data_IF_341928886384
#
_entry.id   IF_341928886384
#
_cell.length_a   1.000
_cell.length_b   1.000
_cell.length_c   1.000
_cell.angle_alpha   90.00
_cell.angle_beta   90.00
_cell.angle_gamma   90.00
#
_symmetry.space_group_name_H-M   'P 1'
#
loop_
_entity.id
_entity.type
_entity.pdbx_description
1 polymer ?
#
# COMPACT_ATOMS: atom_id res chain seq x y z
N UNK A 1 24.59 -12.29 -13.68
CA UNK A 1 23.34 -13.24 -14.32
C UNK A 1 21.67 -13.14 -13.46
N UNK A 2 21.26 -11.86 -13.64
CA UNK A 2 19.61 -11.55 -13.06
C UNK A 2 19.35 -10.49 -14.33
N UNK A 3 18.13 -10.91 -15.32
CA UNK A 3 17.51 -10.18 -15.67
C UNK A 3 16.58 -10.11 -14.87
N UNK A 4 15.67 -9.64 -15.05
CA UNK A 4 14.90 -8.20 -15.41
C UNK A 4 13.66 -7.93 -14.54
N UNK A 5 13.75 -6.33 -14.20
CA UNK A 5 12.42 -5.82 -13.80
C UNK A 5 12.26 -4.61 -14.68
N UNK A 6 11.39 -5.21 -16.02
CA UNK A 6 10.45 -4.05 -16.56
C UNK A 6 9.48 -3.63 -15.86
N UNK A 7 9.32 -2.55 -15.55
CA UNK A 7 7.77 -1.20 -15.62
C UNK A 7 8.57 -0.14 -15.42
N UNK A 8 9.02 0.13 -16.09
CA UNK A 8 9.83 2.11 -16.66
C UNK A 8 8.63 3.20 -15.77
N UNK A 9 8.93 4.10 -14.99
CA UNK A 9 10.08 4.96 -14.71
C UNK A 9 9.40 5.80 -15.28
N UNK A 10 8.98 7.09 -14.87
CA UNK A 10 8.85 8.52 -15.06
C UNK A 10 9.36 9.42 -14.53
N UNK A 11 10.80 9.28 -13.68
CA UNK A 11 11.58 10.26 -12.85
C UNK A 11 12.63 10.75 -14.20
N UNK A 12 12.00 11.80 -14.88
CA UNK A 12 13.27 12.77 -15.54
C UNK A 12 12.67 14.43 -15.85
N UNK A 13 12.38 14.74 -14.82
CA UNK A 13 12.29 16.50 -15.02
C UNK A 13 12.15 17.46 -13.90
N UNK A 14 13.61 17.54 -13.08
CA UNK A 14 13.91 18.88 -12.12
C UNK A 14 15.20 19.08 -13.49
N UNK A 15 15.02 20.39 -13.93
CA UNK A 15 14.84 21.78 -13.36
C UNK A 15 14.13 22.63 -13.97
N UNK A 16 13.85 23.49 -14.10
CA UNK A 16 13.70 25.23 -13.81
C UNK A 16 12.45 25.61 -13.55
N UNK A 17 12.48 26.99 -12.57
CA UNK A 17 11.31 27.58 -12.50
C UNK A 17 10.58 27.81 -11.75
N UNK A 18 11.24 28.15 -10.32
CA UNK A 18 10.02 29.08 -9.63
C UNK A 18 8.34 29.34 -9.55
N UNK A 19 8.13 28.80 -8.79
CA UNK A 19 6.12 29.34 -9.04
C UNK A 19 5.38 28.45 -9.22
N UNK A 20 4.45 27.69 -8.24
CA UNK A 20 3.42 27.25 -8.00
C UNK A 20 3.13 26.92 -6.02
N UNK A 21 3.72 27.16 -5.66
CA UNK A 21 2.87 26.62 -4.35
C UNK A 21 1.85 27.63 -3.91
N UNK A 22 0.90 27.09 -4.02
CA UNK A 22 -0.47 27.19 -3.88
C UNK A 22 -1.50 26.89 -3.05
N UNK A 23 -1.32 26.09 -1.75
CA UNK A 23 -2.03 26.38 -0.96
C UNK A 23 -3.68 26.85 -0.95
N UNK A 24 -4.04 25.71 -0.74
CA UNK A 24 -5.55 25.93 0.35
C UNK A 24 -5.47 25.17 1.57
N UNK A 25 -5.57 25.59 2.76
CA UNK A 25 -5.43 25.01 3.80
C UNK A 25 -6.83 25.32 4.61
N UNK A 26 -7.28 25.05 5.90
CA UNK A 26 -7.93 24.80 7.18
C UNK A 26 -9.47 24.57 7.11
N UNK A 27 -9.07 23.52 7.83
CA UNK A 27 -9.60 22.71 9.23
C UNK A 27 -11.48 23.07 8.60
N UNK A 28 -12.13 21.52 9.74
CA UNK A 28 -13.27 21.14 10.25
C UNK A 28 -14.72 21.50 10.29
N UNK A 29 -15.72 20.71 9.85
CA UNK A 29 -17.02 19.51 10.47
C UNK A 29 -17.51 20.93 11.41
N UNK A 30 -18.73 20.92 11.15
CA UNK A 30 -20.08 20.17 10.88
C UNK A 30 -21.38 20.88 10.40
N UNK A 31 -21.78 20.00 9.37
CA UNK A 31 -23.46 19.42 9.28
C UNK A 31 -23.76 18.88 7.82
N UNK A 32 -24.46 17.86 7.52
CA UNK A 32 -25.12 17.69 6.70
C UNK A 32 -25.41 18.66 5.34
N UNK A 33 -24.61 17.37 3.98
CA UNK A 33 -25.05 17.72 2.23
C UNK A 33 -24.43 18.68 1.71
N UNK A 34 -22.76 18.32 1.72
CA UNK A 34 -22.05 18.54 0.87
C UNK A 34 -21.53 17.65 -0.16
N UNK A 35 -21.48 17.68 -1.29
CA UNK A 35 -20.69 16.85 -2.52
C UNK A 35 -19.06 17.00 -2.32
N UNK A 36 -18.41 16.46 -1.59
CA UNK A 36 -16.92 15.86 -2.03
C UNK A 36 -16.62 16.04 -3.38
N UNK A 37 -15.41 17.48 -3.27
CA UNK A 37 -14.87 17.60 -4.83
C UNK A 37 -13.56 16.80 -4.33
N UNK A 38 -13.32 15.62 -5.37
CA UNK A 38 -12.18 14.61 -5.44
C UNK A 38 -11.27 15.37 -6.77
N UNK A 39 -10.91 16.60 -6.88
CA UNK A 39 -10.32 17.83 -7.81
C UNK A 39 -9.48 18.73 -7.13
N UNK A 40 -8.23 18.80 -7.74
CA UNK A 40 -7.46 19.73 -7.64
C UNK A 40 -8.14 20.49 -8.62
N UNK A 41 -8.54 22.24 -8.64
CA UNK A 41 -8.31 23.26 -9.56
C UNK A 41 -6.76 23.43 -10.20
N UNK A 42 -6.47 23.44 -10.96
CA UNK A 42 -4.97 23.96 -11.40
C UNK A 42 -5.35 25.15 -12.05
N UNK A 43 -5.23 26.11 -11.75
CA UNK A 43 -5.35 27.54 -12.05
C UNK A 43 -4.05 27.77 -12.68
N UNK A 44 -3.99 27.56 -13.65
CA UNK A 44 -2.80 28.14 -14.60
C UNK A 44 -2.66 29.13 -14.70
N UNK A 45 -1.97 30.13 -14.41
CA UNK A 45 -1.98 31.54 -14.54
C UNK A 45 -1.41 31.90 -16.49
N UNK A 46 -2.34 32.28 -17.10
CA UNK A 46 -2.09 32.01 -19.07
C UNK A 46 -0.83 32.37 -19.03
N UNK A 47 0.50 31.86 -19.70
CA UNK A 47 1.05 32.53 -20.43
C UNK A 47 0.22 33.46 -21.58
N UNK A 48 0.13 35.04 -21.71
CA UNK A 48 0.10 35.61 -22.79
C UNK A 48 0.56 35.57 -24.21
N UNK A 49 -0.43 34.62 -25.39
CA UNK A 49 -0.01 35.12 -26.39
C UNK A 49 -0.41 36.24 -27.26
N UNK A 50 0.54 37.32 -28.13
CA UNK A 50 0.03 38.26 -28.85
C UNK A 50 -0.94 38.02 -29.71
N UNK A 51 -2.37 39.06 -29.87
CA UNK A 51 -3.50 39.12 -30.50
C UNK A 51 -2.84 39.61 -31.98
N UNK A 52 -3.82 39.22 -33.18
CA UNK A 52 -3.84 40.14 -34.58
C UNK A 52 -4.90 39.65 -35.10
N UNK A 53 -5.84 40.42 -35.53
CA UNK A 53 -6.49 40.39 -36.98
C UNK A 53 -8.09 39.67 -37.57
N UNK A 54 -8.72 40.29 -37.74
CA UNK A 54 -10.18 40.35 -38.21
C UNK A 54 -10.40 39.50 -39.90
N UNK A 55 -10.82 38.34 -39.43
CA UNK A 55 -11.11 37.41 -40.59
C UNK A 55 -12.93 37.38 -41.02
N UNK A 56 -13.81 37.61 -41.94
CA UNK A 56 -14.78 37.37 -42.24
C UNK A 56 -15.61 36.28 -42.39
N UNK A 57 -16.95 35.65 -42.07
CA UNK A 57 -16.85 34.35 -41.33
C UNK A 57 -17.95 33.68 -42.73
N UNK A 58 -17.67 32.95 -43.23
CA UNK A 58 -18.50 31.93 -44.17
C UNK A 58 -19.37 30.44 -42.90
N UNK A 59 -20.30 30.37 -43.82
CA UNK A 59 -21.79 29.82 -42.62
C UNK A 59 -21.48 28.49 -42.62
N UNK A 60 -20.85 27.93 -43.41
CA UNK A 60 -20.09 26.02 -43.69
C UNK A 60 -19.42 26.05 -42.57
N UNK A 61 -18.33 26.89 -42.37
CA UNK A 61 -17.70 26.95 -41.29
C UNK A 61 -17.90 26.71 -39.56
N UNK A 62 -18.62 27.22 -39.75
CA UNK A 62 -19.42 27.71 -37.94
C UNK A 62 -19.43 26.45 -37.60
N UNK A 63 -20.12 25.40 -37.80
CA UNK A 63 -20.95 24.37 -37.58
C UNK A 63 -19.76 23.50 -37.17
N UNK A 64 -18.99 22.97 -38.36
CA UNK A 64 -17.64 22.60 -37.86
C UNK A 64 -16.44 22.95 -36.85
N UNK A 65 -16.33 24.48 -36.81
CA UNK A 65 -16.13 25.70 -35.64
C UNK A 65 -16.49 25.22 -34.35
N UNK A 66 -18.06 25.10 -34.22
CA UNK A 66 -18.55 24.70 -33.40
C UNK A 66 -18.29 23.08 -32.97
N UNK A 67 -18.72 22.33 -33.70
CA UNK A 67 -17.76 20.70 -33.92
C UNK A 67 -16.39 21.07 -32.72
N UNK A 68 -15.80 21.46 -33.60
CA UNK A 68 -14.18 21.70 -33.34
C UNK A 68 -14.09 22.13 -31.82
N UNK A 69 -14.79 23.37 -31.71
CA UNK A 69 -15.12 24.32 -30.15
C UNK A 69 -15.73 23.16 -29.14
N UNK A 70 -16.52 22.69 -29.37
CA UNK A 70 -17.20 21.64 -28.81
C UNK A 70 -16.18 20.02 -28.61
N UNK A 71 -14.92 20.12 -28.94
CA UNK A 71 -13.83 19.37 -28.58
C UNK A 71 -12.80 19.24 -28.10
N UNK A 72 -13.11 21.07 -27.73
CA UNK A 72 -11.83 21.58 -26.91
C UNK A 72 -12.14 21.13 -25.32
N UNK A 73 -11.04 20.66 -24.57
CA UNK A 73 -10.76 20.18 -23.62
C UNK A 73 -10.09 21.58 -22.92
N UNK A 74 -11.43 22.71 -22.45
CA UNK A 74 -11.28 23.61 -21.85
C UNK A 74 -11.36 25.19 -22.62
N UNK A 75 -11.89 26.10 -21.77
CA UNK A 75 -11.40 27.23 -22.49
C UNK A 75 -10.39 28.37 -21.88
N UNK A 76 -9.88 29.87 -22.16
CA UNK A 76 -9.39 30.25 -21.31
C UNK A 76 -9.12 30.21 -19.73
N UNK A 77 -11.01 30.54 -19.77
CA UNK A 77 -11.41 30.75 -18.64
C UNK A 77 -11.75 29.03 -17.42
N UNK A 78 -11.46 28.27 -18.14
CA UNK A 78 -11.82 26.66 -17.91
C UNK A 78 -11.66 25.61 -18.26
N UNK A 79 -10.53 25.05 -17.27
CA UNK A 79 -9.45 23.69 -17.98
C UNK A 79 -10.23 22.40 -17.29
N UNK A 80 -10.56 21.28 -17.76
CA UNK A 80 -11.08 20.00 -16.98
C UNK A 80 -10.45 19.34 -15.95
N UNK A 81 -10.87 18.98 -14.97
CA UNK A 81 -10.00 18.78 -13.41
C UNK A 81 -9.34 17.47 -13.93
N UNK A 82 -7.71 17.57 -13.46
CA UNK A 82 -7.09 16.25 -13.61
C UNK A 82 -7.44 14.91 -12.59
N UNK A 83 -7.45 14.31 -12.71
CA UNK A 83 -7.86 12.85 -12.36
C UNK A 83 -6.69 12.34 -10.91
N UNK A 84 -6.87 12.78 -10.00
CA UNK A 84 -6.33 12.61 -8.64
C UNK A 84 -7.56 12.14 -7.24
N UNK A 85 -6.81 11.38 -6.87
CA UNK A 85 -7.57 11.14 -5.55
C UNK A 85 -6.51 11.85 -4.58
N UNK A 86 -7.82 12.30 -3.48
CA UNK A 86 -7.38 13.34 -2.58
C UNK A 86 -7.32 12.60 -1.49
N UNK A 87 -6.35 11.78 -0.84
CA UNK A 87 -6.27 11.03 0.43
C UNK A 87 -6.74 12.66 2.03
N UNK A 88 -6.64 13.24 1.99
CA UNK A 88 -6.65 14.14 3.00
C UNK A 88 -8.03 14.73 3.04
N UNK A 89 -8.58 14.91 3.93
CA UNK A 89 -9.96 15.31 4.38
C UNK A 89 -10.10 16.80 4.25
N UNK A 90 -10.67 17.24 3.07
CA UNK A 90 -10.38 18.52 2.77
C UNK A 90 -11.35 19.41 3.88
N UNK A 91 -10.83 20.87 3.88
CA UNK A 91 -11.44 22.18 4.94
C UNK A 91 -12.59 22.12 4.56
N UNK A 92 -13.76 22.49 5.56
CA UNK A 92 -15.09 22.68 5.33
C UNK A 92 -14.91 24.36 4.84
N UNK A 93 -15.51 24.84 3.46
CA UNK A 93 -15.66 26.19 2.98
C UNK A 93 -17.28 26.61 3.03
N UNK A 94 -17.53 28.07 3.25
CA UNK A 94 -18.80 28.23 2.53
C UNK A 94 -18.91 27.86 1.25
N UNK A 95 -20.17 27.32 1.01
CA UNK A 95 -20.49 27.48 -0.20
C UNK A 95 -20.35 28.42 -1.04
N UNK A 96 -20.81 29.05 -1.13
CA UNK A 96 -21.07 30.56 -1.53
C UNK A 96 -19.25 30.94 -2.35
N UNK A 97 -18.65 30.82 -1.19
CA UNK A 97 -17.10 31.32 -1.27
C UNK A 97 -16.52 30.32 -2.27
N UNK A 98 -16.98 28.72 -2.20
CA UNK A 98 -16.21 27.89 -3.67
C UNK A 98 -16.73 28.18 -4.89
N UNK A 99 -18.41 27.94 -4.76
CA UNK A 99 -18.77 28.49 -5.81
C UNK A 99 -18.76 29.92 -6.40
N UNK A 100 -18.01 30.62 -5.62
CA UNK A 100 -17.11 31.68 -6.64
C UNK A 100 -15.70 31.89 -7.05
N UNK A 101 -15.38 31.18 -5.95
CA UNK A 101 -13.92 30.34 -6.69
C UNK A 101 -13.82 29.63 -7.90
N UNK A 102 -15.01 28.81 -7.98
CA UNK A 102 -14.91 28.28 -9.35
C UNK A 102 -15.35 29.04 -10.50
N UNK A 103 -15.65 30.58 -10.39
CA UNK A 103 -16.20 31.61 -11.19
C UNK A 103 -17.50 31.22 -11.48
N UNK A 104 -18.46 30.66 -10.66
CA UNK A 104 -19.90 30.24 -10.96
C UNK A 104 -19.57 29.55 -12.38
N UNK A 105 -18.43 28.80 -12.39
CA UNK A 105 -18.80 27.43 -13.61
C UNK A 105 -18.84 25.88 -12.77
N UNK A 106 -19.94 25.04 -13.74
CA UNK A 106 -19.40 23.79 -13.32
C UNK A 106 -18.08 23.05 -13.20
N UNK A 107 -18.11 22.47 -12.25
CA UNK A 107 -16.26 22.02 -11.64
C UNK A 107 -16.33 20.78 -12.85
N UNK A 108 -17.26 19.99 -13.82
CA UNK A 108 -17.42 19.04 -14.62
C UNK A 108 -17.26 19.24 -16.08
N UNK A 109 -17.75 20.31 -16.54
CA UNK A 109 -17.89 20.91 -17.60
C UNK A 109 -18.10 22.17 -18.01
N UNK A 110 -17.57 23.10 -16.71
CA UNK A 110 -17.56 24.35 -17.36
C UNK A 110 -19.00 25.49 -17.92
N UNK A 111 -20.15 24.73 -17.95
CA UNK A 111 -21.22 25.28 -18.28
C UNK A 111 -21.54 26.05 -16.85
N UNK A 112 -22.30 27.50 -16.86
CA UNK A 112 -22.65 28.09 -15.75
C UNK A 112 -23.98 27.90 -14.75
N UNK A 113 -23.30 27.88 -13.74
CA UNK A 113 -24.00 27.17 -13.00
C UNK A 113 -24.69 28.38 -11.53
N UNK A 114 -25.98 27.79 -10.40
CA UNK A 114 -26.22 29.14 -9.87
C UNK A 114 -25.37 29.26 -8.41
N UNK A 115 -25.42 30.11 -8.14
CA UNK A 115 -24.47 31.17 -6.37
C UNK A 115 -24.53 30.10 -5.50
N UNK A 116 -25.20 28.67 -5.90
CA UNK A 116 -25.30 28.04 -4.75
C UNK A 116 -25.09 26.32 -4.54
N UNK A 117 -24.27 25.90 -6.21
CA UNK A 117 -23.81 24.32 -7.21
C UNK A 117 -23.11 24.71 -7.70
N UNK A 118 -22.16 23.58 -7.37
CA UNK A 118 -21.14 23.52 -7.41
C UNK A 118 -20.86 22.43 -9.26
N UNK A 119 -21.83 21.61 -9.09
CA UNK A 119 -22.08 20.94 -10.40
C UNK A 119 -23.35 21.31 -11.07
N UNK A 120 -23.64 21.49 -12.51
CA UNK A 120 -24.80 21.28 -13.29
C UNK A 120 -25.48 20.05 -12.72
N UNK A 121 -26.53 19.86 -13.09
CA UNK A 121 -27.82 18.36 -12.93
C UNK A 121 -27.18 17.36 -13.68
N UNK A 122 -26.27 18.04 -15.17
CA UNK A 122 -25.97 16.71 -15.72
C UNK A 122 -24.62 16.25 -15.50
N UNK A 123 -24.12 17.22 -14.56
CA UNK A 123 -22.54 16.57 -14.15
C UNK A 123 -23.05 15.60 -12.55
N UNK A 124 -23.81 15.95 -12.21
CA UNK A 124 -23.99 15.46 -10.68
C UNK A 124 -25.47 15.08 -10.48
N UNK A 125 -25.92 13.66 -10.96
CA UNK A 125 -27.48 13.31 -10.92
C UNK A 125 -27.47 12.31 -9.86
N UNK A 126 -26.81 12.81 -8.82
CA UNK A 126 -27.12 12.19 -7.00
C UNK A 126 -26.19 10.94 -7.16
N UNK A 127 -25.12 10.63 -7.73
CA UNK A 127 -24.77 9.43 -7.77
C UNK A 127 -23.72 9.56 -5.67
N UNK A 128 -23.54 8.44 -5.58
CA UNK A 128 -23.31 8.30 -4.06
C UNK A 128 -22.04 7.32 -4.00
N UNK A 129 -20.42 7.66 -3.43
CA UNK A 129 -19.63 6.82 -3.11
C UNK A 129 -19.29 6.56 -1.73
N UNK A 130 -18.04 6.32 -1.54
CA UNK A 130 -17.64 5.84 -0.49
C UNK A 130 -16.14 6.80 -0.43
N UNK A 131 -16.12 7.77 0.44
CA UNK A 131 -15.01 8.79 0.14
C UNK A 131 -13.19 8.45 0.62
N UNK A 132 -12.45 7.91 -0.20
CA UNK A 132 -11.26 7.46 0.23
C UNK A 132 -11.09 8.45 1.52
N UNK A 133 -10.60 9.42 1.72
CA UNK A 133 -9.91 10.53 2.27
C UNK A 133 -10.90 10.17 3.67
N UNK A 134 -12.19 10.02 3.51
CA UNK A 134 -13.10 9.83 5.03
C UNK A 134 -12.46 8.32 5.44
N UNK A 135 -12.26 7.67 5.28
CA UNK A 135 -12.14 6.31 5.32
C UNK A 135 -10.70 6.27 6.01
N UNK A 136 -9.63 6.76 5.37
CA UNK A 136 -8.49 6.68 5.81
C UNK A 136 -8.23 8.05 7.31
N UNK A 137 -9.00 8.57 7.39
CA UNK A 137 -9.24 9.76 8.42
C UNK A 137 -10.22 9.14 9.35
N UNK A 138 -10.78 8.52 9.86
CA UNK A 138 -12.19 8.09 10.29
C UNK A 138 -12.68 7.11 9.80
N UNK A 139 -12.08 5.60 9.30
CA UNK A 139 -12.77 4.70 9.43
C UNK A 139 -14.49 4.73 8.61
N UNK A 140 -14.53 6.01 8.07
CA UNK A 140 -15.99 5.95 7.69
C UNK A 140 -15.78 5.61 6.41
N UNK A 141 -17.04 4.60 6.08
CA UNK A 141 -17.52 3.87 4.53
C UNK A 141 -18.79 4.62 4.55
N UNK A 142 -19.28 5.14 5.01
CA UNK A 142 -20.56 6.17 4.57
C UNK A 142 -20.69 6.55 2.83
N UNK A 143 -21.79 6.38 2.47
CA UNK A 143 -21.87 6.60 0.86
C UNK A 143 -22.04 8.18 1.20
N UNK A 144 -22.07 9.21 -0.15
CA UNK A 144 -21.92 10.44 0.16
C UNK A 144 -21.89 10.77 -1.23
N UNK A 145 -22.92 12.01 -2.06
CA UNK A 145 -22.80 12.66 -2.92
C UNK A 145 -21.91 12.76 -3.85
N UNK A 146 -21.41 11.93 -5.22
CA UNK A 146 -20.35 12.88 -5.48
C UNK A 146 -20.84 13.10 -7.04
N UNK A 147 -20.05 13.85 -8.02
CA UNK A 147 -20.53 14.27 -9.26
C UNK A 147 -19.98 12.68 -9.92
N UNK A 148 -20.76 12.35 -10.79
CA UNK A 148 -20.74 11.19 -11.94
C UNK A 148 -19.71 11.29 -12.56
N UNK A 149 -18.51 12.26 -12.36
CA UNK A 149 -17.17 11.94 -12.94
C UNK A 149 -16.49 11.05 -11.65
N UNK A 150 -16.57 11.63 -10.42
CA UNK A 150 -15.80 11.71 -9.35
C UNK A 150 -16.22 9.81 -9.03
N UNK A 151 -17.60 9.67 -9.50
CA UNK A 151 -18.19 7.71 -8.97
C UNK A 151 -17.52 7.00 -10.27
N UNK A 152 -17.24 7.51 -11.26
CA UNK A 152 -16.92 6.40 -12.43
C UNK A 152 -15.50 6.43 -11.81
N UNK A 153 -14.55 7.35 -11.48
CA UNK A 153 -13.27 7.40 -11.28
C UNK A 153 -12.91 6.81 -10.22
N UNK A 154 -13.87 6.78 -8.57
CA UNK A 154 -13.89 5.55 -7.25
C UNK A 154 -14.44 4.51 -7.45
N UNK A 155 -15.19 4.37 -8.58
CA UNK A 155 -15.69 2.82 -9.31
C UNK A 155 -14.13 1.90 -9.95
N UNK A 156 -13.93 2.72 -10.84
CA UNK A 156 -12.34 2.45 -11.84
C UNK A 156 -11.27 1.71 -10.52
N UNK A 157 -10.76 2.76 -9.72
CA UNK A 157 -9.67 2.30 -8.88
C UNK A 157 -10.56 1.51 -7.56
N UNK A 158 -11.38 1.19 -7.68
CA UNK A 158 -11.73 0.51 -6.01
C UNK A 158 -11.12 -1.16 -5.52
N UNK A 159 -10.84 -1.66 -6.74
CA UNK A 159 -9.94 -2.98 -6.57
C UNK A 159 -8.46 -2.51 -6.98
N UNK A 160 -8.12 -1.29 -7.33
CA UNK A 160 -6.55 -1.20 -7.27
C UNK A 160 -5.85 -1.22 -6.00
N UNK A 161 -4.78 -1.63 -5.79
CA UNK A 161 -4.23 -1.67 -4.48
C UNK A 161 -3.13 -0.36 -4.33
N UNK A 162 -3.72 1.14 -4.42
CA UNK A 162 -3.53 2.08 -4.06
C UNK A 162 -3.00 2.93 -2.96
N UNK A 163 -3.70 2.45 -1.47
CA UNK A 163 -2.94 2.92 -0.45
C UNK A 163 -2.33 2.15 0.76
N UNK A 164 -1.28 2.70 0.72
CA UNK A 164 -0.44 2.21 1.69
C UNK A 164 -1.09 2.92 2.71
N UNK A 165 -0.80 2.34 4.12
CA UNK A 165 -1.29 2.81 5.78
C UNK A 165 -0.31 3.57 6.26
N UNK A 166 0.78 2.89 5.82
CA UNK A 166 2.32 3.56 6.33
C UNK A 166 2.63 5.54 5.73
N UNK A 167 1.57 5.40 5.08
CA UNK A 167 1.78 6.96 4.17
C UNK A 167 0.46 7.45 4.47
N UNK A 168 -0.30 7.06 4.54
CA UNK A 168 -1.72 7.97 3.80
C UNK A 168 -3.15 7.70 5.62
N UNK A 169 -2.47 6.64 6.07
CA UNK A 169 -2.79 5.55 7.08
C UNK A 169 -2.73 5.71 8.31
N UNK A 170 -1.49 6.57 8.85
CA UNK A 170 -0.52 6.24 10.05
C UNK A 170 -1.62 5.53 11.06
N UNK A 171 -2.42 6.14 11.56
CA UNK A 171 -3.31 6.03 12.85
C UNK A 171 -4.33 5.25 12.81
N UNK A 172 -4.37 4.65 11.67
CA UNK A 172 -5.25 3.47 11.58
C UNK A 172 -5.67 2.35 12.02
N UNK A 173 -4.15 1.78 12.18
CA UNK A 173 -3.45 0.44 12.78
C UNK A 173 -3.93 0.49 14.57
N UNK A 174 -3.98 1.63 14.71
CA UNK A 174 -3.95 2.12 16.65
C UNK A 174 -5.95 1.97 16.73
N UNK A 175 -6.22 2.56 15.81
CA UNK A 175 -7.60 2.44 16.16
C UNK A 175 -8.55 2.04 15.63
N UNK A 176 -7.89 1.52 14.38
CA UNK A 176 -9.24 -0.02 14.07
C UNK A 176 -8.84 -1.31 14.20
N UNK A 177 -9.69 -1.96 15.25
CA UNK A 177 -8.82 -3.09 15.80
C UNK A 177 -9.00 -4.32 14.77
N UNK A 178 -10.04 -4.51 14.18
CA UNK A 178 -10.40 -5.46 13.07
C UNK A 178 -8.50 -4.91 12.14
N UNK A 179 -8.48 -4.09 11.69
CA UNK A 179 -7.14 -3.86 10.84
C UNK A 179 -6.05 -4.18 11.11
N UNK A 180 -5.68 -4.32 12.87
CA UNK A 180 -4.76 -4.63 13.45
C UNK A 180 -4.82 -5.90 14.22
N UNK A 181 -6.05 -6.43 13.64
CA UNK A 181 -6.13 -8.28 13.79
C UNK A 181 -5.62 -8.62 12.70
N UNK A 182 -5.87 -7.93 11.77
CA UNK A 182 -5.32 -8.19 10.34
C UNK A 182 -4.01 -8.25 9.95
N UNK A 183 -3.28 -7.07 10.84
CA UNK A 183 -1.91 -6.60 10.27
C UNK A 183 -1.09 -8.35 11.14
N UNK A 184 -1.69 -8.51 12.10
CA UNK A 184 -1.23 -9.76 13.11
C UNK A 184 -1.32 -11.41 12.74
N UNK A 185 -2.34 -11.31 11.59
CA UNK A 185 -2.66 -12.40 10.98
C UNK A 185 -1.60 -12.32 9.74
N UNK A 186 -1.42 -11.51 9.23
CA UNK A 186 -0.60 -11.43 7.73
C UNK A 186 0.74 -11.11 8.24
N UNK A 187 1.40 -11.00 9.03
CA UNK A 187 2.67 -11.52 9.93
C UNK A 187 3.09 -12.43 10.09
N UNK A 188 1.81 -13.35 10.05
CA UNK A 188 1.73 -14.99 10.30
C UNK A 188 2.11 -15.87 9.25
N UNK A 189 1.22 -15.18 8.47
CA UNK A 189 0.80 -15.97 7.01
C UNK A 189 2.42 -15.57 6.51
N UNK A 190 3.21 -14.40 6.03
CA UNK A 190 4.19 -14.21 5.50
C UNK A 190 4.85 -15.07 6.13
N UNK A 191 5.15 -15.54 7.79
CA UNK A 191 6.35 -15.92 8.28
C UNK A 191 5.85 -17.45 7.69
N UNK A 192 4.91 -18.00 7.77
CA UNK A 192 4.58 -19.64 7.52
C UNK A 192 4.69 -19.63 6.13
N UNK A 193 4.25 -19.31 4.85
CA UNK A 193 4.58 -19.20 3.95
C UNK A 193 5.76 -19.10 3.51
N UNK A 194 6.91 -18.56 3.81
CA UNK A 194 8.24 -18.69 3.92
C UNK A 194 8.90 -20.29 3.89
N UNK A 195 8.28 -20.86 4.90
CA UNK A 195 8.56 -22.43 5.05
C UNK A 195 8.00 -23.38 4.18
N UNK A 196 6.42 -22.81 3.71
CA UNK A 196 5.65 -24.04 2.96
C UNK A 196 6.16 -23.99 1.61
N UNK A 197 6.70 -22.63 0.76
CA UNK A 197 7.07 -22.55 -0.20
C UNK A 197 8.35 -23.41 -0.60
N UNK A 198 9.24 -23.87 0.76
CA UNK A 198 10.21 -24.69 0.81
C UNK A 198 9.74 -26.15 1.19
N UNK A 199 8.52 -26.30 1.06
CA UNK A 199 8.07 -27.76 1.11
C UNK A 199 7.45 -28.27 0.25
N UNK A 200 8.03 -29.34 -0.12
CA UNK A 200 7.41 -30.17 -1.69
C UNK A 200 6.20 -30.55 -1.29
N UNK A 201 5.48 -31.13 -0.17
CA UNK A 201 3.95 -31.42 0.52
C UNK A 201 2.80 -30.05 0.68
N UNK A 202 3.52 -29.11 0.77
CA UNK A 202 2.77 -27.81 0.88
C UNK A 202 1.47 -27.52 -0.23
N UNK A 203 1.77 -27.65 -1.41
CA UNK A 203 0.54 -27.65 -2.73
C UNK A 203 -0.90 -27.65 -2.24
N UNK A 204 -1.29 -28.49 -1.50
CA UNK A 204 -2.57 -28.03 -0.83
C UNK A 204 -3.12 -26.85 -0.11
N UNK A 205 -1.94 -26.53 0.81
CA UNK A 205 -2.57 -25.25 1.56
C UNK A 205 -1.99 -23.94 0.69
N UNK A 206 -0.81 -24.10 -0.53
CA UNK A 206 -0.60 -23.58 -1.08
C UNK A 206 -1.35 -22.92 -1.79
N UNK A 207 -2.29 -23.81 -2.72
CA UNK A 207 -3.88 -23.00 -3.28
C UNK A 207 -4.68 -22.70 -2.31
N UNK A 208 -4.40 -22.27 -0.76
CA UNK A 208 -5.49 -21.73 0.00
C UNK A 208 -4.85 -20.36 0.03
N UNK A 209 -3.91 -20.54 -0.16
CA UNK A 209 -3.08 -18.82 0.03
C UNK A 209 -3.21 -18.24 -1.40
N UNK A 210 -3.24 -18.85 -2.42
CA UNK A 210 -3.70 -18.45 -3.85
C UNK A 210 -5.25 -17.32 -3.94
N UNK A 211 -5.94 -18.04 -2.79
CA UNK A 211 -7.56 -17.24 -2.55
C UNK A 211 -7.40 -15.89 -1.93
N UNK A 212 -6.26 -15.64 -1.38
CA UNK A 212 -5.79 -14.46 -0.55
C UNK A 212 -5.27 -13.40 -1.60
N UNK A 213 -5.32 -12.33 -1.50
CA UNK A 213 -4.90 -10.84 -2.71
C UNK A 213 -3.60 -10.85 -2.53
N UNK A 214 -2.78 -11.43 -3.35
CA UNK A 214 -1.27 -11.41 -3.58
C UNK A 214 -0.58 -10.44 -3.15
N UNK A 215 -1.32 -8.88 -3.58
CA UNK A 215 -0.59 -7.68 -2.91
C UNK A 215 -0.34 -7.32 -1.55
N UNK A 216 -1.57 -7.96 -1.13
CA UNK A 216 -1.32 -7.84 0.66
C UNK A 216 -0.34 -8.85 1.24
N UNK A 217 0.35 -9.91 0.29
CA UNK A 217 1.25 -10.55 0.99
C UNK A 217 2.35 -10.50 0.46
N UNK A 218 2.68 -9.53 -0.80
CA UNK A 218 3.98 -9.29 -1.38
C UNK A 218 3.89 -7.89 -0.36
N UNK A 219 3.17 -6.85 -0.23
CA UNK A 219 3.00 -5.60 0.46
C UNK A 219 2.05 -5.35 1.00
N UNK A 220 2.62 -5.45 2.19
CA UNK A 220 1.66 -6.10 3.76
C UNK A 220 0.70 -4.26 4.11
N UNK A 221 1.07 -3.50 3.84
CA UNK A 221 0.20 -2.29 4.04
C UNK A 221 -0.31 -1.41 2.64
N UNK A 222 -0.12 -2.05 1.53
CA UNK A 222 -0.63 -1.64 0.37
C UNK A 222 -1.99 -2.31 0.66
N UNK A 223 -3.03 -1.36 0.28
CA UNK A 223 -4.73 -1.57 0.16
C UNK A 223 -5.41 -1.02 -1.29
N UNK A 224 -6.24 -1.62 -1.70
CA UNK A 224 -7.33 -1.61 -1.96
C UNK A 224 -8.74 -1.15 -1.18
N UNK A 225 -9.66 0.02 -1.81
CA UNK A 225 -10.77 -0.06 -1.07
C UNK A 225 -11.41 -1.01 -0.66
N UNK A 226 -11.58 -1.95 -1.96
CA UNK A 226 -12.62 -3.88 -1.58
C UNK A 226 -11.69 -4.33 -0.11
N UNK A 227 -10.18 -4.28 -0.49
CA UNK A 227 -9.56 -5.07 0.65
C UNK A 227 -10.37 -4.28 2.50
N UNK A 228 -10.17 -3.21 2.65
CA UNK A 228 -10.55 -2.33 3.65
C UNK A 228 -11.63 -2.20 3.95
N UNK A 229 -12.50 -2.81 2.97
CA UNK A 229 -13.92 -3.13 3.00
C UNK A 229 -14.30 -4.41 3.79
N UNK A 230 -13.52 -5.81 2.63
CA UNK A 230 -13.38 -6.41 3.74
C UNK A 230 -12.67 -7.11 4.76
N UNK A 231 -11.66 -6.30 4.97
CA UNK A 231 -11.22 -6.20 6.61
C UNK A 231 -12.44 -5.83 7.37
N UNK A 232 -13.21 -4.57 7.18
CA UNK A 232 -14.36 -4.44 8.20
C UNK A 232 -15.39 -5.13 8.28
N UNK A 233 -15.82 -5.71 7.28
CA UNK A 233 -16.85 -6.52 6.94
C UNK A 233 -17.03 -8.07 8.05
N UNK A 234 -15.29 -8.27 7.90
CA UNK A 234 -14.64 -9.64 8.17
C UNK A 234 -14.27 -10.36 7.67
N UNK A 235 -15.29 -11.02 5.91
CA UNK A 235 -14.56 -11.93 5.38
C UNK A 235 -13.17 -12.45 5.16
N UNK A 236 -12.02 -11.23 4.85
CA UNK A 236 -10.99 -11.24 4.68
C UNK A 236 -9.99 -11.23 6.14
N UNK A 237 -10.61 -10.95 6.96
CA UNK A 237 -9.92 -11.75 8.53
C UNK A 237 -10.27 -13.08 8.96
N UNK A 238 -11.75 -13.47 8.34
CA UNK A 238 -11.93 -15.33 8.22
C UNK A 238 -10.92 -16.08 7.63
N UNK A 239 -11.19 -15.62 6.26
CA UNK A 239 -10.41 -16.59 5.09
C UNK A 239 -9.06 -16.87 5.45
N UNK A 240 -8.18 -15.49 5.99
CA UNK A 240 -6.66 -15.29 6.13
C UNK A 240 -6.65 -16.31 7.72
N UNK A 241 -7.36 -16.46 8.76
CA UNK A 241 -7.71 -17.24 9.57
C UNK A 241 -8.17 -19.01 9.25
N UNK A 242 -8.33 -19.13 8.81
CA UNK A 242 -8.95 -20.34 7.97
C UNK A 242 -7.36 -20.92 7.39
N UNK A 243 -6.67 -19.95 6.93
CA UNK A 243 -5.71 -20.45 5.41
C UNK A 243 -4.44 -20.58 6.48
N UNK A 244 -4.34 -19.60 8.05
CA UNK A 244 -3.27 -19.91 8.69
C UNK A 244 -3.51 -21.21 9.72
N UNK A 245 -4.48 -21.77 10.42
CA UNK A 245 -4.90 -22.65 10.66
C UNK A 245 -5.05 -24.19 9.50
N UNK A 246 -5.09 -23.57 8.46
CA UNK A 246 -4.50 -25.12 7.28
C UNK A 246 -3.04 -25.33 7.37
N UNK A 247 -2.36 -23.71 7.54
CA UNK A 247 -1.03 -23.94 7.23
C UNK A 247 0.20 -24.73 8.62
N UNK A 248 -0.41 -24.36 9.94
CA UNK A 248 -0.65 -24.90 10.83
C UNK A 248 -0.37 -26.02 10.92
N UNK A 249 -1.72 -26.52 10.94
CA UNK A 249 -1.77 -27.97 11.19
C UNK A 249 -0.80 -28.74 9.69
N UNK A 250 -0.90 -28.13 8.80
CA UNK A 250 0.46 -29.39 7.46
C UNK A 250 1.80 -28.76 7.92
N UNK A 251 1.60 -27.94 8.81
CA UNK A 251 3.53 -27.71 9.84
C UNK A 251 3.56 -28.67 10.87
N UNK A 252 2.49 -29.36 11.51
CA UNK A 252 2.37 -30.10 13.00
C UNK A 252 2.64 -31.13 12.50
N UNK A 253 2.02 -31.85 11.22
CA UNK A 253 2.05 -33.20 10.43
C UNK A 253 2.55 -33.24 9.45
N UNK A 254 3.62 -32.58 8.99
CA UNK A 254 4.77 -32.71 7.60
C UNK A 254 6.05 -32.75 8.59
N UNK A 255 7.08 -33.86 8.17
CA UNK A 255 8.12 -34.28 8.87
C UNK A 255 9.37 -33.30 8.33
N UNK A 256 8.92 -32.79 7.07
CA UNK A 256 9.75 -31.93 6.16
C UNK A 256 9.32 -30.15 6.72
N UNK A 257 8.40 -30.38 6.98
CA UNK A 257 8.51 -28.95 7.74
C UNK A 257 8.97 -29.10 9.48
N UNK A 258 9.06 -29.56 10.05
CA UNK A 258 9.06 -30.17 11.05
C UNK A 258 10.70 -30.06 11.33
N UNK A 259 11.38 -30.79 10.29
CA UNK A 259 12.95 -30.47 10.25
C UNK A 259 13.69 -29.09 9.60
N UNK A 260 12.75 -28.27 9.63
CA UNK A 260 13.15 -26.53 9.62
C UNK A 260 12.78 -25.93 10.45
N UNK A 261 12.22 -26.58 11.46
CA UNK A 261 12.25 -25.95 13.13
C UNK A 261 13.40 -25.97 13.37
N UNK A 262 13.41 -25.03 14.90
CA UNK A 262 14.18 -25.20 15.66
C UNK A 262 14.12 -25.54 17.40
N UNK A 263 14.97 -26.19 17.86
CA UNK A 263 15.16 -26.60 19.05
C UNK A 263 15.47 -25.22 20.30
N UNK A 264 15.04 -25.07 21.19
CA UNK A 264 15.59 -23.81 22.23
C UNK A 264 17.06 -24.64 22.37
N UNK A 265 18.30 -23.62 22.62
CA UNK A 265 19.54 -24.46 22.93
C UNK A 265 19.33 -24.38 24.52
N UNK A 266 18.31 -23.57 25.12
CA UNK A 266 18.29 -22.89 26.52
C UNK A 266 17.70 -24.11 27.52
N UNK A 267 16.50 -24.35 26.97
CA UNK A 267 15.89 -25.43 27.71
C UNK A 267 15.83 -27.18 27.19
N UNK A 268 16.27 -26.71 25.94
CA UNK A 268 16.28 -28.21 25.61
C UNK A 268 15.14 -29.17 25.65
N UNK A 269 13.90 -28.38 25.49
CA UNK A 269 12.79 -29.31 25.44
C UNK A 269 12.71 -29.52 24.15
N UNK A 270 11.63 -30.36 23.22
CA UNK A 270 11.82 -31.49 22.29
C UNK A 270 10.91 -30.76 21.39
N UNK A 271 10.43 -29.72 21.76
CA UNK A 271 9.03 -29.03 21.11
C UNK A 271 9.82 -28.25 20.16
N UNK A 272 9.44 -28.35 18.86
CA UNK A 272 9.71 -27.64 17.52
C UNK A 272 9.34 -25.79 17.75
N UNK A 273 9.87 -24.85 17.43
CA UNK A 273 10.02 -23.87 17.37
C UNK A 273 9.92 -22.93 16.55
N UNK A 274 9.12 -22.40 15.85
CA UNK A 274 9.47 -21.45 14.62
C UNK A 274 9.03 -20.14 14.40
N UNK A 275 9.91 -19.42 13.25
CA UNK A 275 9.99 -17.96 13.69
C UNK A 275 8.76 -17.19 13.03
N UNK A 276 7.60 -18.09 13.01
CA UNK A 276 6.24 -17.28 12.57
C UNK A 276 5.35 -17.57 14.16
N UNK A 277 5.82 -18.47 15.11
CA UNK A 277 5.42 -18.24 16.55
C UNK A 277 5.72 -17.05 17.31
N UNK A 278 5.34 -15.49 16.49
CA UNK A 278 5.73 -14.50 17.28
C UNK A 278 5.31 -14.11 18.77
N UNK A 279 4.50 -15.19 20.06
CA UNK A 279 3.77 -15.17 20.83
C UNK A 279 4.74 -15.71 21.69
N UNK A 280 5.40 -17.35 21.43
CA UNK A 280 6.33 -18.04 21.99
C UNK A 280 7.84 -17.82 21.26
N UNK A 281 7.75 -17.56 20.55
CA UNK A 281 9.58 -17.66 20.07
C UNK A 281 10.03 -15.91 19.93
N UNK A 282 11.84 -15.95 19.77
CA UNK A 282 12.44 -15.13 19.52
C UNK A 282 13.59 -15.16 18.69
N UNK A 283 13.68 -14.28 17.58
CA UNK A 283 14.81 -14.89 16.56
C UNK A 283 15.81 -13.92 17.18
N UNK A 284 17.24 -14.46 17.60
CA UNK A 284 18.68 -14.16 17.38
C UNK A 284 18.79 -12.71 16.27
N UNK A 285 18.61 -11.29 16.36
CA UNK A 285 19.35 -10.91 15.90
C UNK A 285 20.62 -10.43 15.06
N UNK A 286 21.25 -11.28 15.11
CA UNK A 286 22.57 -11.65 14.48
C UNK A 286 22.86 -13.16 13.48
N UNK A 287 22.11 -14.62 14.18
CA UNK A 287 22.36 -15.43 13.79
C UNK A 287 20.70 -15.83 13.44
N UNK A 288 19.92 -15.31 13.34
CA UNK A 288 18.51 -15.40 12.95
C UNK A 288 18.16 -17.04 13.63
N UNK A 289 18.50 -18.18 14.71
CA UNK A 289 18.38 -18.96 15.65
C UNK A 289 17.14 -18.67 15.50
N UNK A 290 15.98 -19.39 16.19
CA UNK A 290 15.25 -19.32 16.98
C UNK A 290 15.13 -20.08 18.94
N UNK A 291 14.82 -18.88 19.61
CA UNK A 291 14.60 -19.73 21.21
C UNK A 291 13.35 -19.14 21.88
N UNK A 292 12.49 -20.49 22.70
CA UNK A 292 11.54 -19.37 23.31
C UNK A 292 11.73 -17.50 24.20
N UNK A 293 10.73 -16.86 24.02
CA UNK A 293 10.50 -15.60 24.43
C UNK A 293 11.11 -15.74 26.28
N UNK A 294 11.07 -16.29 26.59
CA UNK A 294 11.07 -16.44 28.50
C UNK A 294 12.36 -17.24 28.69
N UNK A 295 13.53 -18.02 27.71
CA UNK A 295 14.68 -18.63 27.39
C UNK A 295 15.54 -17.12 27.60
N UNK A 296 15.12 -16.50 26.11
CA UNK A 296 15.93 -15.34 25.47
C UNK A 296 16.07 -13.94 26.28
N UNK A 297 16.15 -13.84 27.26
CA UNK A 297 16.49 -12.44 28.15
C UNK A 297 17.73 -12.00 28.20
N UNK A 298 18.52 -12.73 28.42
CA UNK A 298 19.71 -11.07 28.21
C UNK A 298 20.35 -11.03 26.73
N UNK A 299 19.63 -11.22 25.69
CA UNK A 299 20.18 -11.29 24.43
C UNK A 299 21.18 -11.62 24.12
N UNK A 300 22.14 -12.56 25.08
CA UNK A 300 23.13 -13.40 25.07
C UNK A 300 23.07 -14.33 24.16
N UNK A 301 23.23 -14.24 23.05
CA UNK A 301 22.86 -16.22 21.92
C UNK A 301 23.79 -17.18 22.16
N UNK A 302 23.91 -18.30 22.49
CA UNK A 302 24.87 -19.09 22.62
C UNK A 302 25.68 -19.88 21.64
N UNK A 303 24.90 -19.49 20.40
CA UNK A 303 25.23 -19.82 19.02
C UNK A 303 26.09 -18.78 18.20
N UNK A 304 25.67 -17.61 19.28
CA UNK A 304 26.78 -16.19 18.41
C UNK A 304 27.61 -16.56 19.27
N UNK A 305 28.21 -17.13 20.72
CA UNK A 305 29.31 -16.83 20.87
C UNK A 305 30.11 -17.87 20.59
N UNK A 306 29.78 -19.07 20.37
CA UNK A 306 30.18 -20.44 19.94
C UNK A 306 31.02 -19.58 18.02
N UNK A 307 29.91 -19.27 17.35
CA UNK A 307 30.64 -18.79 16.15
C UNK A 307 31.89 -17.74 16.58
N UNK A 308 31.48 -16.53 17.05
CA UNK A 308 32.88 -16.14 18.15
C UNK A 308 33.79 -16.52 18.53
N UNK A 309 33.59 -17.53 19.45
CA UNK A 309 34.98 -18.38 19.66
C UNK A 309 35.63 -18.62 18.77
N UNK A 310 34.72 -19.55 17.68
CA UNK A 310 35.69 -20.06 16.73
C UNK A 310 36.72 -19.30 15.60
N UNK A 311 35.83 -17.83 15.51
CA UNK A 311 36.40 -17.16 14.86
C UNK A 311 37.61 -16.38 14.92
N UNK A 312 37.98 -16.66 16.81
CA UNK A 312 39.27 -16.11 17.21
C UNK A 312 40.18 -17.33 17.35
N UNK A 313 39.64 -18.56 17.19
CA UNK A 313 40.94 -19.31 17.03
C UNK A 313 40.64 -19.81 15.69
N UNK A 314 41.40 -19.25 14.96
CA UNK A 314 41.77 -20.23 13.66
C UNK A 314 42.68 -20.98 13.49
N UNK A 315 42.79 -22.23 14.41
CA UNK A 315 43.59 -23.43 14.57
C UNK A 315 44.16 -23.67 13.42
N UNK A 316 45.17 -23.78 13.73
CA UNK A 316 46.02 -23.91 12.07
C UNK A 316 46.21 -25.67 12.10
N UNK A 317 45.71 -26.11 10.53
CA UNK A 317 46.29 -27.32 10.42
C UNK A 317 47.67 -27.45 10.44
N UNK A 318 48.15 -28.32 11.36
CA UNK A 318 49.63 -28.38 11.46
C UNK A 318 49.46 -30.01 11.59
N UNK A 319 49.90 -30.28 10.21
CA UNK A 319 50.10 -32.18 9.67
C UNK A 319 51.16 -32.64 10.64
N UNK A 320 51.11 -33.27 11.28
CA UNK A 320 51.91 -34.14 12.23
C UNK A 320 52.11 -35.06 11.73
N UNK A 321 52.48 -35.03 10.38
CA UNK A 321 53.22 -36.50 9.88
C UNK A 321 54.65 -37.08 11.12
N UNK A 322 53.91 -37.81 11.80
CA UNK A 322 55.13 -38.57 12.30
C UNK A 322 56.31 -38.97 11.60
N UNK A 323 56.94 -38.55 11.81
CA UNK A 323 58.62 -39.16 11.81
C UNK A 323 59.20 -40.35 12.12
N UNK A 324 58.62 -41.80 11.77
CA UNK A 324 59.17 -43.00 12.13
C UNK A 324 60.50 -42.70 12.08
N UNK A 325 61.52 -42.29 13.17
CA UNK A 325 63.20 -42.85 12.89
C UNK A 325 63.45 -44.17 13.14
N UNK A 326 63.97 -44.91 12.22
CA UNK A 326 64.25 -46.16 11.95
C UNK A 326 65.97 -45.58 13.14
N UNK A 327 65.79 -46.43 13.96
CA UNK A 327 67.17 -46.83 14.66
C UNK A 327 67.95 -48.21 14.04
N UNK A 328 68.92 -47.92 13.70
CA UNK A 328 70.17 -48.75 13.57
C UNK A 328 70.88 -49.76 14.23
N UNK A 329 70.53 -50.72 14.88
CA UNK A 329 71.46 -51.72 15.32
C UNK A 329 72.46 -52.04 14.95
N UNK A 330 73.48 -51.39 15.38
CA UNK A 330 74.94 -52.62 15.33
C UNK A 330 74.58 -53.78 16.18
N UNK A 331 74.82 -54.87 15.35
CA UNK A 331 76.17 -55.76 15.69
C UNK A 331 75.70 -57.02 14.78
#
# INVERSE_FOLDING_TARGET
MTQTCIFQQAKSCFIFSTFCFQAILLSLVPKQRETILIFTFCSLSLCQLPGTGDVAVSSSSLAEEIRLRTRMRGSLSWAPPRFQIIFTVQPTNRRSEVVALQHFLCAGCGTEVEPREYFCDCCHGGSEAVIPGRLLSCWDFGRYPVSDFSKRLLDSVWHQPLFDLTCVGKTLYSRVKELDKFRELQEQLMGINKLLSACRLSGRVMAEFDQLPAHLMEQPHLFSMEDLWRVKKGPLVVQARAVLHSAIDHVENCELCLARGFICEFCRERDVIFPFQADICRRCPVCRTCFHKHCFVQKKCPKCARIQSRKKHPDGFHDDTTHFKSSSVQN
#
